data_IF_627692964631
#
_entry.id   IF_627692964631
#
_cell.length_a   1.000
_cell.length_b   1.000
_cell.length_c   1.000
_cell.angle_alpha   90.00
_cell.angle_beta   90.00
_cell.angle_gamma   90.00
#
_symmetry.space_group_name_H-M   'P 1'
#
loop_
_entity.id
_entity.type
_entity.pdbx_description
1 polymer ?
#
# COMPACT_ATOMS: atom_id res chain seq x y z
N UNK A 1 -1.08 -18.21 3.06
CA UNK A 1 -0.80 -17.19 1.69
C UNK A 1 0.40 -17.20 1.88
N UNK A 2 1.16 -16.33 2.94
CA UNK A 2 2.90 -16.80 3.32
C UNK A 2 3.08 -17.78 2.27
N UNK A 3 3.08 -19.42 2.53
CA UNK A 3 3.65 -20.33 2.08
C UNK A 3 3.29 -20.26 0.53
N UNK A 4 2.18 -20.16 -0.08
CA UNK A 4 2.01 -20.16 -1.76
C UNK A 4 3.00 -18.81 -2.28
N UNK A 5 2.87 -17.57 -1.27
CA UNK A 5 3.67 -16.47 -2.12
C UNK A 5 5.32 -16.74 -2.12
N UNK A 6 5.60 -17.24 -0.97
CA UNK A 6 7.00 -17.75 -0.99
C UNK A 6 7.64 -18.40 -1.57
N UNK A 7 7.12 -19.56 -2.05
CA UNK A 7 7.22 -20.56 -2.40
C UNK A 7 8.46 -21.52 -3.03
N UNK A 8 9.20 -21.42 -1.73
CA UNK A 8 10.49 -21.76 -1.76
C UNK A 8 11.67 -20.94 -2.20
N UNK A 9 11.11 -19.56 -2.42
CA UNK A 9 12.08 -18.46 -3.37
C UNK A 9 12.95 -17.74 -2.21
N UNK A 10 14.13 -18.02 -1.65
CA UNK A 10 14.68 -16.85 -0.61
C UNK A 10 14.68 -15.61 -0.89
N UNK A 11 14.61 -15.03 -1.90
CA UNK A 11 14.54 -13.69 -2.70
C UNK A 11 13.31 -12.99 -1.54
N UNK A 12 13.99 -12.03 -0.91
CA UNK A 12 12.61 -10.73 -0.34
C UNK A 12 11.48 -10.65 -1.09
N UNK A 13 10.60 -10.68 -0.23
CA UNK A 13 9.07 -10.66 -1.42
C UNK A 13 8.40 -8.82 -1.03
N UNK A 14 8.38 -7.73 -1.36
CA UNK A 14 8.39 -6.68 -1.45
C UNK A 14 6.52 -6.51 -2.34
N UNK A 15 5.59 -6.32 -1.19
CA UNK A 15 4.33 -5.38 -1.97
C UNK A 15 4.27 -4.40 -2.56
N UNK A 16 3.93 -4.02 -3.76
CA UNK A 16 3.52 -2.90 -4.24
C UNK A 16 2.03 -2.66 -4.54
N UNK A 17 1.61 -1.19 -3.17
CA UNK A 17 0.32 -1.23 -3.51
C UNK A 17 -0.20 0.16 -4.16
N UNK A 18 -0.22 0.01 -5.65
CA UNK A 18 -0.37 1.16 -6.08
C UNK A 18 -1.88 2.01 -5.87
N UNK A 19 -1.97 3.09 -6.04
CA UNK A 19 -3.42 3.93 -5.86
C UNK A 19 -4.29 3.67 -6.96
N UNK A 20 -5.43 3.55 -7.12
CA UNK A 20 -7.08 3.62 -8.03
C UNK A 20 -6.05 4.51 -9.44
N UNK A 21 -6.01 3.74 -11.00
CA UNK A 21 -6.02 4.52 -12.22
C UNK A 21 -7.38 5.37 -12.68
N UNK A 22 -7.59 6.73 -12.25
CA UNK A 22 -8.95 6.97 -12.39
C UNK A 22 -9.38 7.30 -13.45
N UNK A 23 -8.66 7.70 -14.89
CA UNK A 23 -9.17 7.53 -16.25
C UNK A 23 -9.68 8.56 -16.37
N UNK A 24 -10.91 8.92 -17.58
CA UNK A 24 -11.94 9.66 -17.87
C UNK A 24 -13.16 9.81 -16.84
N UNK A 25 -13.40 9.17 -15.94
CA UNK A 25 -14.24 9.45 -14.79
C UNK A 25 -13.68 10.15 -13.41
N UNK A 26 -12.35 10.78 -13.19
CA UNK A 26 -12.01 11.10 -12.43
C UNK A 26 -11.83 12.72 -12.49
N UNK A 27 -12.17 13.08 -13.55
CA UNK A 27 -12.23 14.82 -13.87
C UNK A 27 -13.36 15.52 -12.79
N UNK A 28 -13.87 15.03 -12.66
CA UNK A 28 -15.59 15.40 -11.94
C UNK A 28 -15.64 14.76 -10.58
N UNK A 29 -14.81 13.99 -10.04
CA UNK A 29 -15.39 13.64 -8.36
C UNK A 29 -13.87 13.62 -7.37
N UNK A 30 -12.59 13.95 -7.95
CA UNK A 30 -11.30 13.77 -7.19
C UNK A 30 -10.55 14.62 -7.54
N UNK A 31 -10.87 16.23 -7.26
CA UNK A 31 -10.05 17.44 -7.57
C UNK A 31 -8.52 18.02 -6.71
N UNK A 32 -8.17 16.54 -5.55
CA UNK A 32 -6.66 16.35 -5.49
C UNK A 32 -5.97 14.85 -6.44
N UNK A 33 -6.59 14.71 -7.45
CA UNK A 33 -5.80 13.35 -8.06
C UNK A 33 -4.65 14.43 -9.16
N UNK A 34 -3.77 13.56 -9.11
CA UNK A 34 -2.78 13.40 -9.60
C UNK A 34 -2.94 12.84 -11.27
N UNK A 35 -2.56 13.84 -11.85
CA UNK A 35 -2.43 13.39 -13.78
C UNK A 35 -2.29 11.96 -13.83
N UNK A 36 -3.22 11.47 -14.98
CA UNK A 36 -3.00 9.90 -15.11
C UNK A 36 -1.77 9.30 -15.53
N UNK A 37 -1.32 10.58 -16.85
CA UNK A 37 -0.35 10.44 -17.60
C UNK A 37 1.19 10.31 -16.45
N UNK A 38 0.91 11.26 -16.05
CA UNK A 38 1.94 11.21 -15.00
C UNK A 38 2.63 10.37 -13.64
N UNK A 39 1.21 10.10 -13.05
CA UNK A 39 1.20 8.89 -12.04
C UNK A 39 1.22 8.01 -12.95
N UNK A 40 1.20 7.23 -14.60
CA UNK A 40 1.55 6.00 -14.77
C UNK A 40 3.40 6.45 -14.91
N UNK A 41 3.82 7.36 -15.58
CA UNK A 41 4.86 7.90 -15.72
C UNK A 41 5.80 7.47 -14.38
N UNK A 42 5.36 8.04 -13.38
CA UNK A 42 5.80 7.91 -11.87
C UNK A 42 5.86 6.53 -11.44
N UNK A 43 4.62 5.53 -11.92
CA UNK A 43 5.07 3.72 -11.67
C UNK A 43 6.12 3.34 -12.93
N UNK A 44 6.01 3.76 -13.77
CA UNK A 44 6.66 3.33 -14.63
C UNK A 44 8.55 3.05 -14.10
N UNK A 45 9.09 4.55 -13.85
CA UNK A 45 10.01 4.67 -13.23
C UNK A 45 10.18 4.18 -11.63
N UNK A 46 9.44 3.69 -11.38
CA UNK A 46 9.11 3.41 -10.01
C UNK A 46 9.78 1.31 -9.91
N UNK A 47 8.68 1.08 -11.26
CA UNK A 47 8.81 -0.19 -11.39
C UNK A 47 10.09 -0.73 -12.43
N UNK A 48 10.85 -0.24 -13.05
CA UNK A 48 12.24 -0.16 -13.08
C UNK A 48 13.49 -0.27 -12.43
N UNK A 49 12.85 0.02 -11.33
CA UNK A 49 13.78 -0.25 -9.83
C UNK A 49 14.06 -1.74 -9.93
N UNK A 50 13.21 -2.59 -10.03
CA UNK A 50 13.52 -3.67 -10.18
C UNK A 50 14.36 -4.37 -11.06
N UNK A 51 14.23 -3.96 -12.16
CA UNK A 51 15.16 -4.18 -13.57
C UNK A 51 16.73 -4.16 -12.92
N UNK A 52 16.96 -3.25 -12.05
CA UNK A 52 18.16 -2.89 -11.69
C UNK A 52 18.44 -3.93 -9.91
N UNK A 53 17.20 -4.84 -9.30
CA UNK A 53 17.49 -5.58 -8.76
C UNK A 53 16.57 -6.68 -8.32
N UNK A 54 17.41 -7.43 -9.59
CA UNK A 54 16.53 -8.80 -9.36
C UNK A 54 16.68 -9.88 -8.20
N UNK A 55 17.52 -9.49 -6.94
CA UNK A 55 17.66 -10.04 -5.83
C UNK A 55 16.25 -10.22 -5.35
N UNK A 56 14.82 -9.04 -5.83
CA UNK A 56 14.36 -8.46 -4.65
C UNK A 56 13.17 -9.40 -5.80
N UNK A 57 12.21 -10.10 -4.96
CA UNK A 57 10.89 -10.30 -6.06
C UNK A 57 9.73 -8.76 -5.70
N UNK A 58 9.10 -8.71 -6.61
CA UNK A 58 7.55 -7.94 -6.62
C UNK A 58 6.35 -8.76 -6.61
N UNK A 59 5.69 -8.05 -5.45
CA UNK A 59 3.96 -8.62 -5.89
C UNK A 59 3.11 -7.72 -5.79
N UNK A 60 2.68 -7.00 -7.16
CA UNK A 60 2.31 -6.02 -7.45
C UNK A 60 0.63 -6.20 -6.96
N UNK A 61 0.08 -5.46 -6.17
CA UNK A 61 -1.31 -4.89 -5.41
C UNK A 61 -2.30 -4.57 -6.66
N UNK A 62 -2.80 -5.36 -7.92
CA UNK A 62 -4.04 -4.73 -8.59
C UNK A 62 -4.93 -4.86 -8.07
N UNK A 63 -5.86 -3.27 -8.32
CA UNK A 63 -6.32 -2.46 -8.24
C UNK A 63 -7.82 -2.35 -9.24
N UNK A 64 -8.74 -3.83 -8.76
CA UNK A 64 -10.25 -4.11 -9.77
C UNK A 64 -11.03 -2.42 -9.06
N UNK A 65 -10.81 -1.68 -9.92
CA UNK A 65 -11.87 -0.64 -10.04
C UNK A 65 -12.09 -0.98 -11.90
N UNK A 66 -13.41 -1.78 -12.05
CA UNK A 66 -14.15 -1.34 -13.10
C UNK A 66 -13.74 -0.56 -14.47
N UNK A 67 -12.36 -0.59 -14.96
CA UNK A 67 -12.08 -0.80 -16.30
C UNK A 67 -10.73 -1.37 -16.87
N UNK A 68 -11.10 -3.08 -17.18
CA UNK A 68 -10.89 -3.62 -17.58
C UNK A 68 -9.20 -3.11 -18.73
N UNK A 69 -9.67 -2.54 -19.46
CA UNK A 69 -8.82 -1.66 -20.53
C UNK A 69 -7.34 -1.17 -20.18
N UNK A 70 -7.34 -0.48 -18.71
CA UNK A 70 -6.62 0.07 -18.44
C UNK A 70 -5.40 -0.82 -17.09
N UNK A 71 -5.89 -1.49 -16.43
CA UNK A 71 -5.31 -2.57 -15.55
C UNK A 71 -4.29 -3.07 -16.85
N UNK A 72 -4.59 -3.62 -18.22
CA UNK A 72 -4.07 -4.15 -18.72
C UNK A 72 -2.67 -3.69 -19.05
N UNK A 73 -2.48 -1.74 -18.86
CA UNK A 73 -1.26 -2.02 -19.60
C UNK A 73 -0.41 -1.89 -18.86
N UNK A 74 -0.50 -1.84 -17.19
CA UNK A 74 0.15 -1.84 -16.21
C UNK A 74 0.76 -3.44 -16.28
N UNK A 75 -0.08 -4.19 -16.63
CA UNK A 75 -0.17 -5.94 -16.61
C UNK A 75 1.11 -5.97 -17.44
N UNK A 76 0.63 -5.41 -18.16
CA UNK A 76 1.80 -5.83 -19.89
C UNK A 76 3.27 -5.18 -19.64
N UNK A 77 2.66 -3.93 -19.07
CA UNK A 77 4.20 -2.96 -18.82
C UNK A 77 5.27 -4.15 -17.91
N UNK A 78 4.37 -4.54 -16.39
CA UNK A 78 5.14 -5.41 -15.79
C UNK A 78 5.47 -6.91 -15.79
N UNK A 79 4.97 -7.75 -16.75
CA UNK A 79 5.09 -8.69 -17.45
C UNK A 79 6.06 -8.63 -18.39
N UNK A 80 6.26 -7.36 -19.24
CA UNK A 80 7.55 -7.15 -20.07
C UNK A 80 8.67 -6.97 -19.35
N UNK A 81 8.56 -6.15 -18.36
CA UNK A 81 9.77 -5.56 -17.46
C UNK A 81 10.67 -6.03 -16.16
N UNK A 82 9.06 -7.04 -15.36
CA UNK A 82 9.39 -7.58 -14.32
C UNK A 82 8.77 -9.61 -14.75
N UNK A 83 9.14 -10.30 -15.67
CA UNK A 83 8.68 -11.11 -16.16
C UNK A 83 8.64 -12.24 -14.40
N UNK A 84 9.12 -11.91 -13.54
CA UNK A 84 8.95 -13.16 -12.43
C UNK A 84 8.00 -12.29 -11.30
N UNK A 85 7.27 -11.14 -11.73
CA UNK A 85 6.33 -10.36 -10.90
C UNK A 85 5.24 -10.80 -10.74
N UNK A 86 4.64 -11.21 -9.21
CA UNK A 86 3.51 -11.87 -9.02
C UNK A 86 2.24 -10.57 -8.83
N UNK A 87 1.48 -10.68 -10.01
CA UNK A 87 0.46 -9.68 -10.14
C UNK A 87 -0.95 -10.33 -9.21
N UNK A 88 -1.54 -9.52 -8.55
CA UNK A 88 -2.62 -10.35 -7.83
C UNK A 88 -3.63 -9.30 -7.69
N UNK A 89 -4.58 -9.77 -7.43
CA UNK A 89 -5.73 -9.52 -6.75
C UNK A 89 -6.68 -9.25 -5.59
N UNK A 90 -5.66 -10.39 -5.09
CA UNK A 90 -6.13 -10.54 -3.60
C UNK A 90 -6.28 -9.29 -2.16
N UNK A 91 -7.13 -9.78 -1.61
CA UNK A 91 -7.02 -8.42 -0.68
C UNK A 91 -5.80 -8.34 0.30
N UNK A 92 -6.19 -6.45 0.16
CA UNK A 92 -4.89 -6.23 0.93
C UNK A 92 -3.81 -7.15 2.22
N UNK A 93 -5.38 -7.31 3.28
CA UNK A 93 -5.32 -7.77 4.16
C UNK A 93 -4.73 -9.14 4.35
N UNK A 94 -4.55 -9.96 3.46
CA UNK A 94 -4.36 -11.25 3.17
C UNK A 94 -2.58 -11.15 3.02
N UNK A 95 -2.27 -10.49 1.80
CA UNK A 95 -1.19 -9.95 1.42
C UNK A 95 0.12 -9.58 2.36
N UNK A 96 -0.62 -8.00 3.06
CA UNK A 96 0.20 -7.90 3.83
C UNK A 96 1.04 -8.30 5.12
N UNK A 97 0.63 -9.14 5.37
CA UNK A 97 1.50 -10.51 6.16
C UNK A 97 2.38 -11.36 5.89
N UNK A 98 2.16 -11.47 4.35
CA UNK A 98 2.73 -12.67 3.62
C UNK A 98 4.15 -11.75 3.08
N UNK A 99 4.53 -10.82 3.19
CA UNK A 99 5.59 -9.87 2.79
C UNK A 99 6.90 -9.30 3.66
N UNK A 100 7.87 -9.28 3.04
CA UNK A 100 9.01 -8.66 3.67
C UNK A 100 9.00 -6.98 4.01
N UNK A 101 8.38 -6.24 3.33
CA UNK A 101 8.13 -4.80 2.97
C UNK A 101 6.96 -4.27 2.30
N UNK A 102 6.83 -3.38 2.40
CA UNK A 102 5.45 -2.57 1.64
C UNK A 102 5.95 -1.43 1.58
N UNK A 103 5.41 -1.36 -0.19
CA UNK A 103 5.29 0.10 -0.63
C UNK A 103 4.04 0.69 -1.16
N UNK A 104 3.89 2.02 -0.59
CA UNK A 104 2.19 2.05 -0.65
C UNK A 104 2.89 3.67 -1.29
N UNK A 105 1.74 3.66 -2.88
CA UNK A 105 2.49 5.30 -3.61
C UNK A 105 1.21 6.31 -3.14
N UNK A 106 0.07 6.11 -2.85
CA UNK A 106 -0.91 6.95 -2.02
C UNK A 106 -1.00 6.87 -0.52
N UNK A 107 -1.13 7.98 0.13
CA UNK A 107 -1.96 7.87 1.76
C UNK A 107 -3.24 8.18 1.23
N UNK A 108 -4.28 6.51 0.70
CA UNK A 108 -5.09 6.33 0.97
C UNK A 108 -5.76 5.48 2.20
N UNK A 109 -6.67 4.84 1.91
CA UNK A 109 -7.38 4.10 2.77
C UNK A 109 -6.64 2.61 3.13
N UNK A 110 -5.54 2.24 2.02
CA UNK A 110 -4.78 1.08 2.57
C UNK A 110 -3.48 1.12 3.09
N UNK A 111 -3.54 3.22 3.16
CA UNK A 111 -2.31 2.98 4.47
C UNK A 111 -3.03 2.06 5.92
N UNK A 112 -3.97 2.60 6.63
CA UNK A 112 -5.15 2.57 7.58
C UNK A 112 -4.46 0.34 8.02
N UNK A 113 -4.68 -0.14 6.23
CA UNK A 113 -4.70 -1.32 7.11
C UNK A 113 -2.99 -1.69 6.89
N UNK A 114 -1.93 -1.59 6.04
CA UNK A 114 -0.54 -1.87 6.30
C UNK A 114 -0.13 -1.07 7.18
N UNK A 115 -0.67 -0.08 7.98
CA UNK A 115 0.21 0.20 9.67
C UNK A 115 -0.19 -0.88 10.36
N UNK A 116 -1.37 -2.17 10.39
CA UNK A 116 -1.62 -2.85 11.56
C UNK A 116 -0.17 -3.83 11.53
N UNK A 117 0.71 -4.17 10.38
CA UNK A 117 1.84 -4.67 10.25
C UNK A 117 2.34 -4.41 11.28
N UNK A 118 3.84 -5.11 11.13
CA UNK A 118 5.40 -4.69 11.97
C UNK A 118 6.03 -4.82 10.71
N UNK A 119 5.65 -4.66 9.68
CA UNK A 119 7.06 -4.53 8.54
C UNK A 119 7.08 -3.17 8.00
N UNK A 120 8.62 -3.34 7.63
CA UNK A 120 9.15 -2.05 7.04
C UNK A 120 8.20 -1.28 5.67
N UNK A 121 7.58 0.40 6.21
CA UNK A 121 6.77 0.79 4.74
C UNK A 121 7.61 2.15 4.08
N UNK A 122 7.16 2.33 3.39
CA UNK A 122 7.57 3.67 2.11
C UNK A 122 6.39 3.73 1.68
N UNK A 123 5.97 4.90 1.82
CA UNK A 123 4.56 5.60 1.61
C UNK A 123 5.19 6.87 0.86
N UNK A 124 4.44 6.83 -0.70
CA UNK A 124 4.18 8.38 -1.09
C UNK A 124 3.02 9.30 -0.90
N UNK A 125 3.63 10.54 -0.08
CA UNK A 125 2.37 11.77 0.11
C UNK A 125 2.33 12.78 -0.40
N UNK A 126 2.31 13.03 -1.55
CA UNK A 126 2.97 14.15 -2.37
C UNK A 126 2.03 15.75 -1.97
N UNK A 127 2.95 16.63 -2.13
CA UNK A 127 2.01 17.98 -1.85
C UNK A 127 0.82 18.43 -2.87
N UNK A 128 -0.10 18.87 -2.61
CA UNK A 128 -0.52 19.52 -1.44
C UNK A 128 -1.53 18.63 -0.88
N UNK A 129 -1.72 17.52 -1.37
CA UNK A 129 -2.79 16.15 -0.73
C UNK A 129 -3.22 16.33 1.27
N UNK A 130 -4.63 16.75 0.76
CA UNK A 130 -4.78 17.35 2.34
C UNK A 130 -4.69 16.71 3.69
N UNK A 131 -3.82 16.17 3.48
CA UNK A 131 -3.11 15.76 4.61
C UNK A 131 -2.65 16.75 5.54
N UNK A 132 -2.61 16.95 6.82
CA UNK A 132 -2.58 17.80 7.85
C UNK A 132 -0.88 18.15 8.23
N UNK A 133 -0.35 18.87 8.56
CA UNK A 133 0.71 18.50 8.96
C UNK A 133 1.28 17.61 10.07
N UNK A 134 0.10 17.43 10.88
CA UNK A 134 0.24 16.28 11.84
C UNK A 134 0.15 15.17 11.17
N UNK A 135 -0.61 14.81 10.79
CA UNK A 135 -1.13 13.63 9.71
C UNK A 135 0.76 12.93 9.33
N UNK A 136 1.30 14.14 8.62
CA UNK A 136 2.53 13.57 8.33
C UNK A 136 3.55 13.14 9.21
N UNK A 137 3.82 14.11 10.56
CA UNK A 137 4.58 13.87 11.88
C UNK A 137 4.17 12.65 11.99
N UNK A 138 2.98 12.43 12.33
CA UNK A 138 2.48 10.91 12.71
C UNK A 138 2.88 9.93 12.09
N UNK A 139 2.59 9.85 10.86
CA UNK A 139 2.90 8.91 9.66
C UNK A 139 4.62 8.45 9.79
N UNK A 140 5.39 9.87 9.86
CA UNK A 140 7.13 9.62 9.53
C UNK A 140 7.29 8.93 10.81
N UNK A 141 7.09 8.88 11.83
CA UNK A 141 7.42 7.93 13.25
C UNK A 141 6.65 6.13 12.99
N UNK A 142 6.72 6.09 11.91
CA UNK A 142 6.03 4.46 11.72
C UNK A 142 6.15 4.20 10.10
N UNK A 143 6.96 4.84 9.20
CA UNK A 143 6.92 4.69 7.50
C UNK A 143 8.02 5.71 7.52
N UNK A 144 8.55 5.13 6.43
CA UNK A 144 9.35 7.13 5.42
C UNK A 144 8.36 7.26 4.31
N UNK A 145 8.30 8.15 4.50
CA UNK A 145 7.33 9.09 3.88
C UNK A 145 8.23 9.75 3.21
N UNK A 146 8.36 10.03 1.81
CA UNK A 146 8.46 10.55 0.80
C UNK A 146 7.01 11.79 0.30
N UNK A 147 7.56 13.04 -0.22
CA UNK A 147 6.56 13.99 -0.69
C UNK A 147 6.73 14.08 -2.04
N UNK A 148 8.16 13.92 -2.36
CA UNK A 148 7.97 14.82 -4.11
C UNK A 148 8.12 12.77 -4.77
N UNK A 149 8.20 12.90 -6.19
CA UNK A 149 8.50 11.69 -7.07
C UNK A 149 10.06 11.31 -6.92
N UNK A 150 10.68 12.60 -6.82
CA UNK A 150 12.70 12.15 -6.52
C UNK A 150 12.76 11.29 -5.33
N UNK A 151 11.80 12.07 -3.67
CA UNK A 151 12.39 10.94 -2.72
C UNK A 151 11.67 9.97 -2.36
N UNK A 152 10.24 9.43 -3.11
CA UNK A 152 9.72 8.73 -3.12
C UNK A 152 10.77 7.69 -4.58
N UNK A 153 11.27 8.01 -5.35
CA UNK A 153 11.87 6.86 -6.51
C UNK A 153 13.28 6.58 -5.57
N UNK A 154 14.06 7.71 -4.69
CA UNK A 154 15.28 7.07 -3.94
C UNK A 154 14.36 6.63 -2.92
N UNK A 155 13.68 6.66 -2.08
CA UNK A 155 13.06 5.36 -1.01
C UNK A 155 12.83 4.36 -1.45
N UNK A 156 12.44 4.14 -2.68
CA UNK A 156 11.88 2.60 -3.34
C UNK A 156 13.62 1.87 -3.03
N UNK A 157 14.50 2.80 -4.10
CA UNK A 157 15.49 2.01 -4.43
C UNK A 157 16.53 1.90 -2.74
N UNK A 158 16.14 2.94 -2.39
CA UNK A 158 17.11 2.08 -1.11
C UNK A 158 16.37 1.17 -0.11
N UNK A 159 15.16 0.82 -0.36
CA UNK A 159 14.29 -0.04 -0.14
C UNK A 159 14.55 -1.08 -0.46
N UNK A 160 15.01 -1.28 -1.18
CA UNK A 160 15.16 -2.83 -2.56
C UNK A 160 16.36 -2.91 -2.19
N UNK A 161 17.27 -1.94 -2.30
CA UNK A 161 18.82 -2.38 -2.03
C UNK A 161 18.87 -2.62 -0.48
N UNK A 162 18.39 -2.99 0.70
CA UNK A 162 18.43 -2.98 1.94
C UNK A 162 19.07 -4.38 2.11
N UNK A 163 18.68 -5.55 1.06
CA UNK A 163 18.53 -6.69 1.47
C UNK A 163 18.69 -7.93 2.62
N UNK A 164 17.54 -7.11 3.18
CA UNK A 164 16.88 -7.27 4.90
C UNK A 164 16.22 -6.57 4.74
N UNK A 165 15.06 -7.02 5.46
CA UNK A 165 13.77 -6.21 6.20
C UNK A 165 13.49 -6.56 7.60
N UNK A 166 13.82 -6.17 8.75
CA UNK A 166 13.43 -6.43 9.93
C UNK A 166 12.19 -6.19 10.31
N UNK A 167 11.21 -7.09 10.59
CA UNK A 167 10.15 -6.28 11.73
C UNK A 167 10.43 -5.44 12.56
N UNK A 168 9.47 -4.31 12.27
CA UNK A 168 9.84 -3.48 13.45
C UNK A 168 9.38 -3.61 14.68
N UNK A 169 10.23 -4.00 15.61
CA UNK A 169 9.67 -4.11 17.13
C UNK A 169 8.55 -2.83 17.96
N UNK A 170 7.39 -2.60 18.68
CA UNK A 170 6.99 -2.05 18.68
C UNK A 170 6.53 -1.21 17.85
N UNK A 171 5.92 -1.06 16.50
CA UNK A 171 5.48 -0.11 15.86
C UNK A 171 4.49 0.65 16.20
N UNK A 172 5.12 2.28 16.09
CA UNK A 172 4.26 3.48 16.65
C UNK A 172 2.57 3.35 16.15
N UNK A 173 1.83 3.57 16.74
CA UNK A 173 0.26 3.49 16.24
C UNK A 173 -0.43 4.99 16.76
N UNK A 174 0.17 6.10 16.72
CA UNK A 174 -0.09 7.17 16.97
C UNK A 174 -1.07 7.68 15.56
N UNK A 175 -0.71 7.31 14.58
CA UNK A 175 -1.28 7.59 13.36
C UNK A 175 -2.44 6.88 13.11
N UNK A 176 -2.61 5.63 13.45
CA UNK A 176 -3.56 5.00 13.87
C UNK A 176 -5.01 5.27 14.70
N UNK A 177 -4.52 5.31 15.96
CA UNK A 177 -5.08 6.21 17.00
C UNK A 177 -5.97 7.11 16.27
N UNK A 178 -5.36 8.10 15.93
CA UNK A 178 -5.98 9.50 15.24
C UNK A 178 -6.67 9.46 13.92
N UNK A 179 -6.17 8.78 13.05
CA UNK A 179 -6.86 8.54 11.52
C UNK A 179 -7.52 7.28 11.22
N UNK A 180 -7.25 6.36 11.72
CA UNK A 180 -7.23 4.96 11.58
C UNK A 180 -8.87 4.13 11.95
N UNK A 181 -8.69 3.82 13.33
CA UNK A 181 -9.20 3.63 14.83
C UNK A 181 -9.46 4.06 15.91
N UNK A 182 -11.16 3.86 15.66
CA UNK A 182 -11.28 4.09 16.81
C UNK A 182 -10.77 3.06 18.25
N UNK A 183 -10.62 3.64 19.51
CA UNK A 183 -9.39 2.69 20.48
C UNK A 183 -8.38 1.78 20.21
N UNK A 184 -8.27 1.86 18.38
CA UNK A 184 -7.00 0.35 18.47
C UNK A 184 -7.06 -0.46 18.97
N UNK A 185 -7.84 -1.11 19.08
CA UNK A 185 -8.11 -2.57 20.41
C UNK A 185 -8.43 -3.98 20.21
N UNK A 186 -8.71 -3.65 18.46
CA UNK A 186 -8.73 -4.71 18.00
C UNK A 186 -10.15 -5.46 18.06
N UNK A 187 -11.04 -4.55 19.15
CA UNK A 187 -12.44 -5.21 19.88
C UNK A 187 -13.91 -4.72 18.70
N UNK A 188 -13.01 -4.01 17.71
CA UNK A 188 -14.49 -3.21 16.89
C UNK A 188 -15.42 -3.95 16.02
N UNK A 189 -15.12 -5.25 15.73
CA UNK A 189 -16.04 -6.28 15.61
C UNK A 189 -17.25 -6.73 16.45
N UNK A 190 -16.49 -6.77 17.74
CA UNK A 190 -17.12 -7.53 19.13
C UNK A 190 -18.34 -6.79 19.67
N UNK A 191 -17.51 -4.82 19.53
CA UNK A 191 -18.49 -3.82 20.12
C UNK A 191 -19.95 -3.90 19.11
N UNK A 192 -19.42 -3.91 17.90
CA UNK A 192 -20.36 -3.81 17.13
C UNK A 192 -21.47 -4.97 16.85
N UNK A 193 -21.14 -6.23 17.14
CA UNK A 193 -22.07 -7.33 17.55
C UNK A 193 -22.73 -7.35 18.58
N UNK A 194 -21.92 -6.91 19.75
CA UNK A 194 -22.59 -6.77 21.34
C UNK A 194 -23.92 -5.67 21.15
N UNK A 195 -23.58 -4.34 20.18
CA UNK A 195 -24.94 -2.98 20.37
C UNK A 195 -25.70 -4.28 19.03
N UNK A 196 -25.99 -5.01 17.86
CA UNK A 196 -26.54 -5.77 17.56
C UNK A 196 -27.61 -6.30 18.24
N UNK A 197 -26.84 -7.00 18.81
CA UNK A 197 -26.97 -8.28 19.63
C UNK A 197 -28.11 -7.26 20.58
N UNK A 198 -28.14 -5.84 21.48
CA UNK A 198 -28.51 -5.48 22.00
C UNK A 198 -29.84 -4.94 21.56
N UNK A 199 -29.92 -4.21 20.50
CA UNK A 199 -31.24 -3.99 19.83
C UNK A 199 -31.94 -4.91 19.53
N UNK A 200 -31.80 -6.20 18.59
CA UNK A 200 -32.51 -7.29 18.23
C UNK A 200 -33.53 -7.81 19.55
N UNK A 201 -32.92 -7.23 21.02
CA UNK A 201 -33.55 -8.10 22.39
C UNK A 201 -34.37 -6.45 22.26
N UNK A 202 -34.29 -5.82 22.13
CA UNK A 202 -35.13 -4.14 22.75
C UNK A 202 -36.41 -4.33 21.55
N UNK A 203 -36.44 -5.10 20.59
CA UNK A 203 -37.58 -5.12 19.36
C UNK A 203 -38.09 -5.84 19.89
N UNK A 204 -38.17 -6.80 20.68
CA UNK A 204 -38.85 -8.40 20.83
C UNK A 204 -39.29 -7.80 22.57
#
# INVERSE_FOLDING_TARGET
MQTRLQAGDPRPLILYVPTCFGTFGRAISDLAAYPDVAYFELQQKILKLWQETPEVRLVYKEFIVANDHNSLVMRDFIQDQIPDAIMTNERLTDLMWSVDAIIVDHVVTAINEVLLTNKPLLVYMPKPNASSPQAKTLLSKRAIVAETPTEFNSGVRTLLQMGHYPEIDNPNTEFLQHYGTHLNDGCSAQRAAALILQELKRTK
#
